data_IF_284554284539
#
_entry.id   IF_284554284539
#
_cell.length_a   1.000
_cell.length_b   1.000
_cell.length_c   1.000
_cell.angle_alpha   90.00
_cell.angle_beta   90.00
_cell.angle_gamma   90.00
#
_symmetry.space_group_name_H-M   'P 1'
#
loop_
_entity.id
_entity.type
_entity.pdbx_description
1 polymer ?
#
# COMPACT_ATOMS: atom_id res chain seq x y z
N UNK A 1 -17.92 -19.49 13.39
CA UNK A 1 -17.58 -20.52 13.33
C UNK A 1 -16.87 -20.55 11.51
N UNK A 2 -15.11 -20.43 11.85
CA UNK A 2 -14.43 -20.14 10.44
C UNK A 2 -14.70 -21.52 9.67
N UNK A 3 -14.68 -21.40 8.33
CA UNK A 3 -14.64 -22.63 7.20
C UNK A 3 -13.63 -22.88 6.89
N UNK A 4 -13.04 -24.32 6.89
CA UNK A 4 -11.69 -24.18 6.57
C UNK A 4 -11.71 -24.00 5.38
N UNK A 5 -12.20 -23.46 4.20
CA UNK A 5 -11.53 -22.71 3.63
C UNK A 5 -10.82 -21.40 3.71
N UNK A 6 -11.50 -20.52 4.55
CA UNK A 6 -10.79 -19.78 4.79
C UNK A 6 -9.38 -19.70 5.96
N UNK A 7 -9.48 -20.70 6.87
CA UNK A 7 -7.69 -21.20 7.26
C UNK A 7 -7.15 -21.34 6.73
N UNK A 8 -7.63 -22.05 5.59
CA UNK A 8 -6.28 -22.58 4.18
C UNK A 8 -5.94 -21.18 3.47
N UNK A 9 -6.46 -20.46 3.10
CA UNK A 9 -6.58 -19.17 2.66
C UNK A 9 -5.33 -18.54 3.28
N UNK A 10 -5.71 -18.21 4.49
CA UNK A 10 -4.85 -17.36 5.40
C UNK A 10 -3.48 -17.54 5.63
N UNK A 11 -3.27 -19.16 5.96
CA UNK A 11 -2.46 -20.13 6.06
C UNK A 11 -1.39 -19.53 4.65
N UNK A 12 -2.13 -20.00 3.81
CA UNK A 12 -1.10 -19.76 2.56
C UNK A 12 -1.04 -18.53 1.93
N UNK A 13 -0.98 -17.50 2.52
CA UNK A 13 -0.57 -16.04 2.15
C UNK A 13 0.31 -15.45 3.08
N UNK A 14 0.68 -16.37 4.65
CA UNK A 14 1.01 -15.47 4.95
C UNK A 14 2.68 -15.44 4.73
N UNK A 15 3.13 -15.92 3.42
CA UNK A 15 4.63 -15.50 3.20
C UNK A 15 4.60 -14.37 2.61
N UNK A 16 3.30 -14.50 1.70
CA UNK A 16 3.34 -13.14 0.59
C UNK A 16 3.22 -11.80 1.30
N UNK A 17 2.34 -12.28 1.81
CA UNK A 17 2.13 -11.17 3.35
C UNK A 17 3.20 -10.50 3.86
N UNK A 18 4.01 -11.32 4.82
CA UNK A 18 5.30 -11.00 5.02
C UNK A 18 6.27 -9.94 4.68
N UNK A 19 6.48 -11.00 3.30
CA UNK A 19 7.10 -10.07 2.91
C UNK A 19 6.89 -8.45 2.21
N UNK A 20 5.47 -8.43 2.10
CA UNK A 20 4.22 -7.08 1.83
C UNK A 20 5.03 -6.27 2.96
N UNK A 21 4.54 -7.16 4.39
CA UNK A 21 4.85 -6.40 5.67
C UNK A 21 6.00 -5.47 5.29
N UNK A 22 7.26 -6.06 5.04
CA UNK A 22 8.60 -5.74 5.41
C UNK A 22 8.58 -4.86 4.77
N UNK A 23 8.02 -4.71 3.19
CA UNK A 23 8.36 -3.76 2.44
C UNK A 23 7.87 -2.56 2.97
N UNK A 24 6.86 -2.29 3.41
CA UNK A 24 5.82 -1.10 3.94
C UNK A 24 7.13 -0.64 5.40
N UNK A 25 7.81 -1.42 6.37
CA UNK A 25 7.75 -1.16 7.49
C UNK A 25 9.57 -1.28 7.54
N UNK A 26 10.10 -2.06 6.27
CA UNK A 26 11.91 -1.57 6.65
C UNK A 26 12.08 -2.26 7.43
N UNK A 27 11.89 -3.01 8.34
CA UNK A 27 12.31 -3.45 9.83
C UNK A 27 11.43 -4.93 10.03
N UNK A 28 12.23 -5.98 10.38
CA UNK A 28 11.99 -7.22 10.50
C UNK A 28 10.94 -7.41 11.18
N UNK A 29 11.22 -6.59 12.72
CA UNK A 29 10.45 -6.92 14.05
C UNK A 29 9.04 -6.51 13.66
N UNK A 30 8.90 -4.87 12.87
CA UNK A 30 7.48 -4.61 12.91
C UNK A 30 7.23 -5.06 11.71
N UNK A 31 7.75 -5.92 10.69
CA UNK A 31 6.92 -6.39 9.98
C UNK A 31 5.99 -7.89 10.36
N UNK A 32 6.93 -8.42 11.10
CA UNK A 32 5.98 -9.90 11.78
C UNK A 32 5.02 -9.07 12.45
N UNK A 33 4.86 -7.99 13.48
CA UNK A 33 3.90 -7.71 14.10
C UNK A 33 2.93 -6.90 13.22
N UNK A 34 3.14 -7.01 12.21
CA UNK A 34 2.23 -6.06 11.50
C UNK A 34 1.36 -7.14 10.37
N UNK A 35 2.48 -8.50 10.80
CA UNK A 35 2.06 -9.41 9.62
C UNK A 35 0.52 -10.37 10.97
N UNK A 36 0.79 -10.55 12.32
CA UNK A 36 -0.04 -10.67 13.34
C UNK A 36 -1.21 -9.47 13.57
N UNK A 37 -0.94 -8.22 13.21
CA UNK A 37 -2.43 -7.33 13.73
C UNK A 37 -3.10 -7.94 12.51
N UNK A 38 -2.72 -7.72 11.25
CA UNK A 38 -3.27 -8.33 10.08
C UNK A 38 -4.15 -9.61 10.07
N UNK A 39 -3.67 -10.35 10.09
CA UNK A 39 -3.93 -11.99 10.33
C UNK A 39 -4.99 -11.94 11.57
N UNK A 40 -5.24 -11.32 12.97
CA UNK A 40 -5.87 -11.47 13.64
C UNK A 40 -6.87 -10.63 13.47
N UNK A 41 -7.36 -9.08 12.82
CA UNK A 41 -8.23 -8.75 11.89
C UNK A 41 -8.92 -9.75 11.25
N UNK A 42 -8.38 -9.75 10.28
CA UNK A 42 -8.88 -10.82 9.54
C UNK A 42 -9.61 -11.78 9.92
N UNK A 43 -9.03 -12.34 11.17
CA UNK A 43 -9.98 -13.72 11.85
C UNK A 43 -11.08 -12.88 12.43
N UNK A 44 -11.08 -11.76 12.63
CA UNK A 44 -12.08 -10.74 13.68
C UNK A 44 -13.32 -10.51 12.45
N UNK A 45 -13.09 -10.43 11.25
CA UNK A 45 -13.72 -9.60 10.01
C UNK A 45 -14.09 -11.24 8.94
N UNK A 46 -14.25 -11.95 9.43
CA UNK A 46 -14.33 -13.41 8.65
C UNK A 46 -15.17 -13.45 7.56
N UNK A 47 -16.17 -12.97 8.47
CA UNK A 47 -18.06 -12.53 8.16
C UNK A 47 -18.36 -11.88 7.01
N UNK A 48 -17.04 -10.83 7.00
CA UNK A 48 -17.02 -9.84 5.79
C UNK A 48 -16.19 -10.35 4.75
N UNK A 49 -15.44 -11.08 4.73
CA UNK A 49 -15.32 -11.87 3.28
C UNK A 49 -15.74 -12.75 2.37
N UNK A 50 -15.82 -12.38 1.48
CA UNK A 50 -17.00 -12.88 0.56
C UNK A 50 -16.09 -13.60 -0.04
N UNK A 51 -16.43 -15.16 -0.36
CA UNK A 51 -15.60 -16.39 -0.94
C UNK A 51 -15.47 -16.34 -2.55
N UNK A 52 -16.37 -15.35 -3.12
CA UNK A 52 -15.91 -14.99 -4.31
C UNK A 52 -15.30 -13.67 -4.82
N UNK A 53 -14.92 -13.16 -3.85
CA UNK A 53 -13.70 -11.94 -4.13
C UNK A 53 -12.40 -12.56 -3.93
N UNK A 54 -11.61 -11.94 -3.85
CA UNK A 54 -9.62 -11.61 -3.64
C UNK A 54 -9.43 -12.05 -2.04
N UNK A 55 -9.27 -12.72 -2.34
CA UNK A 55 -8.63 -12.88 -0.89
C UNK A 55 -7.46 -12.52 -0.43
N UNK A 56 -6.47 -13.01 -1.54
CA UNK A 56 -4.81 -11.97 -0.94
C UNK A 56 -4.95 -10.15 -0.90
N UNK A 57 -5.75 -9.99 -2.13
CA UNK A 57 -5.95 -8.12 -2.19
C UNK A 57 -6.81 -7.74 -0.99
N UNK A 58 -8.03 -8.69 -0.20
CA UNK A 58 -8.10 -8.10 1.18
C UNK A 58 -7.83 -8.10 2.08
N UNK A 59 -6.75 -9.05 2.15
CA UNK A 59 -5.67 -9.41 3.19
C UNK A 59 -4.71 -8.30 3.07
N UNK A 60 -4.45 -7.60 1.75
CA UNK A 60 -3.07 -6.31 1.40
C UNK A 60 -3.89 -4.78 1.46
N UNK A 61 -5.61 -5.08 1.90
CA UNK A 61 -6.10 -3.58 2.08
C UNK A 61 -6.32 -3.92 3.70
N UNK A 62 -6.54 -4.61 4.31
CA UNK A 62 -6.22 -4.64 5.80
C UNK A 62 -4.99 -4.35 6.34
N UNK A 63 -3.73 -5.08 5.62
CA UNK A 63 -2.68 -4.73 5.97
C UNK A 63 -2.15 -3.53 5.72
N UNK A 64 -2.63 -2.49 5.00
CA UNK A 64 -2.02 -1.25 4.32
C UNK A 64 -2.92 -0.30 5.52
N UNK A 65 -3.93 -0.60 5.66
CA UNK A 65 -5.10 -0.09 6.92
C UNK A 65 -4.40 0.59 7.74
N UNK A 66 -4.20 -1.21 8.19
CA UNK A 66 -3.29 -0.70 9.59
C UNK A 66 -1.53 -0.09 9.64
N UNK A 67 -1.17 -0.74 8.69
CA UNK A 67 -0.09 0.04 8.89
C UNK A 67 -0.26 1.81 8.90
N UNK A 68 -1.44 2.62 7.53
CA UNK A 68 -1.39 3.92 7.87
C UNK A 68 -1.71 4.25 9.30
N UNK A 69 -3.21 3.13 10.08
CA UNK A 69 -3.61 4.21 11.01
C UNK A 69 -2.26 4.09 12.22
N UNK A 70 -1.49 2.40 11.78
CA UNK A 70 -0.16 2.43 12.89
C UNK A 70 0.44 3.89 12.99
N UNK A 71 0.56 4.74 11.64
CA UNK A 71 1.20 5.83 11.43
C UNK A 71 1.01 6.91 11.61
N UNK A 72 -0.42 7.03 11.74
CA UNK A 72 -1.07 8.35 12.09
C UNK A 72 -1.25 8.45 13.58
N UNK A 73 -1.19 7.01 14.10
CA UNK A 73 -0.81 7.00 15.47
C UNK A 73 0.23 7.48 16.48
N UNK A 74 1.43 6.89 15.33
CA UNK A 74 2.60 7.52 16.08
C UNK A 74 2.80 9.26 15.37
N UNK A 75 2.48 9.65 14.82
CA UNK A 75 2.37 11.16 14.43
C UNK A 75 1.96 11.74 15.15
N UNK A 76 0.70 11.48 15.91
CA UNK A 76 -0.37 11.89 16.83
C UNK A 76 0.36 11.88 18.14
N UNK A 77 0.84 10.94 18.54
CA UNK A 77 1.74 10.43 19.68
C UNK A 77 3.10 11.31 20.22
N UNK A 78 3.57 12.08 18.82
CA UNK A 78 4.49 12.61 18.82
C UNK A 78 5.68 11.61 18.81
N UNK A 79 6.07 10.22 18.79
CA UNK A 79 6.41 9.14 18.88
C UNK A 79 7.47 9.76 17.52
N UNK A 80 8.83 9.41 17.69
CA UNK A 80 9.38 10.24 16.85
C UNK A 80 9.81 8.80 16.28
N UNK A 81 9.38 8.47 14.89
CA UNK A 81 10.24 7.19 14.04
C UNK A 81 11.06 7.73 13.04
N UNK A 82 12.45 7.94 12.68
CA UNK A 82 12.80 8.28 12.10
C UNK A 82 12.45 7.78 10.37
N UNK A 83 11.58 9.01 9.85
CA UNK A 83 10.59 8.53 8.64
C UNK A 83 11.35 8.74 7.23
N UNK A 84 12.98 9.17 7.15
CA UNK A 84 13.70 9.08 5.92
C UNK A 84 13.47 7.48 5.51
N UNK A 85 13.82 6.90 6.09
CA UNK A 85 13.64 5.48 5.79
C UNK A 85 12.52 4.48 5.44
N UNK A 86 11.58 4.99 6.49
CA UNK A 86 10.16 4.45 5.56
C UNK A 86 9.74 4.97 4.09
N UNK A 87 10.27 6.01 3.93
CA UNK A 87 10.23 6.50 1.77
C UNK A 87 10.37 5.72 1.48
N UNK A 88 11.63 5.08 2.07
CA UNK A 88 11.55 3.40 0.70
C UNK A 88 10.71 3.00 0.25
N UNK A 89 9.84 2.02 1.10
CA UNK A 89 8.48 1.48 0.51
C UNK A 89 7.77 1.84 -0.29
N UNK A 90 7.55 3.77 -0.46
CA UNK A 90 7.20 4.08 -1.68
C UNK A 90 7.67 4.47 -2.99
N UNK A 91 8.89 4.04 -2.74
CA UNK A 91 9.82 3.78 -4.07
C UNK A 91 9.25 2.40 -4.99
N UNK A 92 8.60 1.47 -3.79
CA UNK A 92 8.60 0.21 -4.24
C UNK A 92 6.77 -0.50 -4.22
N UNK A 93 6.31 0.66 -3.78
CA UNK A 93 5.10 0.19 -3.15
C UNK A 93 3.96 -0.13 -4.62
N UNK A 94 4.98 0.02 -5.71
CA UNK A 94 4.23 0.26 -7.11
C UNK A 94 4.43 -1.33 -6.96
N UNK A 95 5.28 -1.85 -7.62
CA UNK A 95 6.14 -2.86 -7.63
C UNK A 95 5.53 -3.92 -6.89
N UNK A 96 5.31 -3.94 -5.27
CA UNK A 96 4.47 -5.03 -4.94
C UNK A 96 3.33 -4.92 -5.69
N UNK A 97 2.43 -4.94 -6.29
CA UNK A 97 1.43 -4.82 -6.94
C UNK A 97 2.04 -5.86 -8.15
N UNK A 98 2.88 -5.88 -8.72
CA UNK A 98 3.81 -6.73 -9.15
C UNK A 98 3.92 -8.62 -8.87
N UNK A 99 3.75 -8.12 -7.75
CA UNK A 99 4.18 -10.00 -6.76
C UNK A 99 3.16 -10.36 -6.73
N UNK A 100 2.26 -9.47 -6.09
CA UNK A 100 0.28 -10.00 -5.65
C UNK A 100 -0.13 -11.02 -6.67
N UNK A 101 0.08 -10.68 -7.49
CA UNK A 101 -0.75 -11.34 -8.77
C UNK A 101 -0.36 -11.90 -9.78
N UNK A 102 -0.95 -12.82 -10.70
CA UNK A 102 -1.18 -12.44 -12.07
C UNK A 102 -1.36 -11.15 -12.70
N UNK A 103 -0.58 -10.14 -12.47
CA UNK A 103 -0.98 -8.83 -12.95
C UNK A 103 -1.28 -9.22 -14.66
N UNK A 104 -2.55 -7.96 -14.60
CA UNK A 104 -2.74 -8.05 -16.06
C UNK A 104 -1.98 -7.29 -16.80
N UNK A 105 -1.39 -7.52 -17.98
CA UNK A 105 -0.48 -6.35 -18.78
C UNK A 105 -0.72 -5.50 -18.38
N UNK A 106 -1.89 -4.41 -18.57
CA UNK A 106 -2.62 -3.03 -17.82
C UNK A 106 -1.94 -2.24 -16.71
N UNK A 107 -1.55 -3.34 -15.57
CA UNK A 107 -1.02 -3.12 -14.46
C UNK A 107 0.68 -3.02 -14.57
N UNK A 108 1.02 -4.10 -15.43
CA UNK A 108 2.55 -3.91 -15.47
C UNK A 108 2.90 -2.25 -16.21
N UNK A 109 1.84 -2.45 -17.33
CA UNK A 109 1.74 -0.62 -17.92
C UNK A 109 2.45 0.48 -17.04
N UNK A 110 0.58 0.42 -16.06
CA UNK A 110 0.53 1.44 -15.04
C UNK A 110 2.05 1.67 -14.39
N UNK A 111 2.20 0.47 -13.77
CA UNK A 111 3.84 0.66 -12.87
C UNK A 111 4.90 0.82 -13.91
N UNK A 112 5.29 0.77 -14.77
CA UNK A 112 6.34 1.69 -15.99
C UNK A 112 6.13 2.53 -15.70
N UNK A 113 4.88 2.77 -16.25
CA UNK A 113 4.76 4.48 -16.37
C UNK A 113 5.18 5.39 -14.77
N UNK A 114 4.52 4.89 -14.07
CA UNK A 114 4.57 5.58 -12.61
C UNK A 114 6.06 5.64 -12.26
N UNK A 115 7.00 4.32 -12.90
CA UNK A 115 8.18 4.08 -12.08
C UNK A 115 9.22 4.91 -13.24
N UNK A 116 8.83 5.34 -14.04
CA UNK A 116 9.16 6.18 -15.04
C UNK A 116 9.70 7.60 -14.50
N UNK A 117 8.29 8.28 -14.00
CA UNK A 117 8.30 9.66 -13.50
C UNK A 117 9.24 10.42 -12.28
N UNK A 118 9.98 11.14 -12.32
CA UNK A 118 10.27 11.81 -11.11
C UNK A 118 10.17 11.38 -9.95
N UNK A 119 11.31 11.38 -8.88
CA UNK A 119 10.65 11.36 -7.59
C UNK A 119 9.55 11.74 -7.30
N UNK A 120 9.61 13.57 -7.68
CA UNK A 120 9.13 14.77 -6.77
C UNK A 120 7.86 14.18 -7.01
N UNK A 121 7.49 13.37 -8.18
CA UNK A 121 5.88 13.22 -8.99
C UNK A 121 5.32 11.96 -8.38
N UNK A 122 6.16 10.86 -8.30
CA UNK A 122 6.20 9.39 -7.65
C UNK A 122 5.87 9.18 -6.70
N UNK A 123 6.85 9.41 -5.53
CA UNK A 123 6.59 10.11 -4.23
C UNK A 123 5.04 10.17 -3.68
N UNK A 124 4.58 11.57 -3.92
CA UNK A 124 3.61 12.27 -3.67
C UNK A 124 2.36 10.77 -3.82
N UNK A 125 2.39 10.45 -5.55
CA UNK A 125 1.25 9.75 -5.85
C UNK A 125 1.21 8.22 -5.05
N UNK A 126 2.32 7.88 -5.00
CA UNK A 126 2.57 6.70 -4.43
C UNK A 126 2.16 6.50 -2.76
N UNK A 127 1.83 7.74 -2.68
CA UNK A 127 1.44 7.70 -0.71
C UNK A 127 -0.14 8.03 -0.77
N UNK A 128 -0.42 8.41 -1.85
CA UNK A 128 -2.15 9.04 -2.26
C UNK A 128 -2.23 7.55 -2.30
N UNK A 129 -2.30 6.79 -3.67
CA UNK A 129 -2.73 5.02 -4.01
C UNK A 129 -2.58 4.46 -2.45
N UNK A 130 -1.80 4.70 -1.57
CA UNK A 130 -1.71 4.10 -0.62
C UNK A 130 -2.68 4.32 0.64
N UNK A 131 -3.02 5.47 0.19
CA UNK A 131 -4.05 5.60 1.32
C UNK A 131 -4.09 6.68 2.17
N UNK A 132 -3.17 7.96 1.93
CA UNK A 132 -2.42 9.08 2.48
C UNK A 132 -3.58 10.36 2.38
N UNK A 133 -3.71 10.95 3.21
CA UNK A 133 -4.34 12.32 2.54
C UNK A 133 -3.21 13.06 1.93
N UNK A 134 -3.76 14.53 1.62
CA UNK A 134 -3.13 14.78 0.65
C UNK A 134 -2.68 16.19 1.82
N UNK A 135 -3.41 16.39 2.88
CA UNK A 135 -2.26 17.14 4.05
C UNK A 135 -1.35 16.42 4.65
N UNK A 136 -1.54 14.68 5.04
CA UNK A 136 -0.29 14.21 5.52
C UNK A 136 0.94 13.92 4.66
N UNK A 137 0.60 14.19 3.28
CA UNK A 137 1.79 13.56 2.48
C UNK A 137 2.32 14.93 2.39
N UNK A 138 1.90 16.23 2.48
CA UNK A 138 2.83 17.96 2.68
C UNK A 138 3.14 17.98 3.52
N UNK A 139 2.78 17.44 4.82
CA UNK A 139 3.26 17.51 5.89
C UNK A 139 4.48 16.47 6.12
N UNK A 140 4.29 15.26 5.60
CA UNK A 140 5.45 14.41 5.65
C UNK A 140 6.62 14.83 4.24
N UNK A 141 6.31 15.31 3.44
CA UNK A 141 7.35 15.83 2.58
C UNK A 141 7.72 17.30 2.38
N UNK A 142 7.28 18.44 3.20
CA UNK A 142 7.84 19.22 3.56
C UNK A 142 6.93 20.21 2.71
N UNK A 143 6.10 20.03 2.15
CA UNK A 143 5.44 21.10 0.51
C UNK A 143 4.15 21.55 0.98
N UNK A 144 3.92 22.37 0.28
CA UNK A 144 2.67 22.98 0.73
C UNK A 144 1.63 22.17 0.11
N UNK A 145 0.67 22.67 0.82
CA UNK A 145 -0.33 21.47 0.06
C UNK A 145 -0.81 21.84 -1.22
N UNK A 146 -1.04 22.88 -1.69
CA UNK A 146 -1.23 22.89 -3.56
C UNK A 146 -0.55 22.29 -4.31
N UNK A 147 0.70 22.45 -3.78
CA UNK A 147 2.01 21.16 -4.82
C UNK A 147 1.91 19.84 -4.83
N UNK A 148 1.46 19.49 -3.67
CA UNK A 148 1.09 17.93 -3.73
C UNK A 148 -0.32 17.79 -3.96
N UNK A 149 -0.63 18.82 -4.20
CA UNK A 149 -2.56 18.09 -5.17
C UNK A 149 -2.28 18.41 -6.73
N UNK A 150 -1.35 19.29 -7.39
CA UNK A 150 -0.72 19.78 -8.68
C UNK A 150 -0.25 18.07 -8.45
N UNK A 151 0.62 18.22 -8.18
CA UNK A 151 1.60 16.68 -8.75
C UNK A 151 0.96 16.05 -8.39
N UNK A 152 -0.13 15.67 -7.78
CA UNK A 152 -1.06 14.02 -7.69
C UNK A 152 -1.65 14.50 -8.82
N UNK A 153 -2.18 15.36 -9.16
CA UNK A 153 -3.48 15.67 -10.64
C UNK A 153 -2.61 15.72 -11.73
N UNK A 154 -1.03 16.38 -12.04
CA UNK A 154 -0.44 16.30 -13.08
C UNK A 154 -0.53 14.54 -13.28
N UNK A 155 0.12 13.67 -12.43
CA UNK A 155 0.39 11.92 -12.33
C UNK A 155 -0.81 11.53 -13.18
N UNK A 156 -1.83 11.57 -12.55
CA UNK A 156 -3.57 10.87 -12.72
C UNK A 156 -3.71 11.63 -14.23
N UNK A 157 -3.41 12.83 -14.81
CA UNK A 157 -3.71 13.09 -15.79
C UNK A 157 -2.74 12.54 -17.47
N UNK A 158 -1.41 12.35 -16.28
CA UNK A 158 -0.42 11.56 -17.40
C UNK A 158 -1.12 10.01 -17.63
N UNK A 159 -1.62 9.61 -16.59
CA UNK A 159 -1.45 8.28 -16.37
C UNK A 159 -2.88 8.18 -17.78
N UNK A 160 -3.56 9.04 -17.49
CA UNK A 160 -5.11 8.90 -18.50
C UNK A 160 -4.38 9.22 -20.11
N UNK A 161 -3.62 9.38 -20.41
CA UNK A 161 -3.37 9.86 -21.37
C UNK A 161 -2.85 8.82 -21.78
N UNK A 162 -1.70 8.25 -21.58
CA UNK A 162 -0.94 7.18 -21.74
C UNK A 162 -1.46 5.43 -21.35
N UNK A 163 -2.47 5.47 -20.57
CA UNK A 163 -3.53 4.33 -20.37
C UNK A 163 -4.59 4.32 -22.03
N UNK A 164 -5.02 5.58 -22.54
CA UNK A 164 -5.97 5.77 -23.36
C UNK A 164 -5.64 4.61 -24.67
N UNK A 165 -4.65 4.46 -25.24
CA UNK A 165 -3.50 3.66 -25.83
C UNK A 165 -3.54 1.86 -25.84
N UNK A 166 -4.30 1.85 -24.54
CA UNK A 166 -4.51 0.35 -23.91
C UNK A 166 -5.62 -0.24 -23.98
N UNK A 167 -6.40 0.46 -24.76
CA UNK A 167 -8.01 -0.28 -24.93
C UNK A 167 -8.30 -1.04 -26.41
#
# INVERSE_FOLDING_TARGET
MRTESFTRDLINVQNDLLRFAYKLTANQEDANDLLQETSLKALDNEEKYAAETNFKGWMYTIMRNLFINNYRKAVRDQTYVDQTDNLFYLNQSIDLADESTESSHDLKEIHRIVNALPKEYRIPFAMYVSGFKYREIAEKLGLPLGTVKSRIYFTRQKLQQELKDFR
#
